data_IF_701473192246
#
_entry.id   IF_701473192246
#
_cell.length_a   1.000
_cell.length_b   1.000
_cell.length_c   1.000
_cell.angle_alpha   90.00
_cell.angle_beta   90.00
_cell.angle_gamma   90.00
#
_symmetry.space_group_name_H-M   'P 1'
#
loop_
_entity.id
_entity.type
_entity.pdbx_description
1 polymer ?
#
# COMPACT_ATOMS: atom_id res chain seq x y z
N UNK A 1 17.08 18.16 -7.20
CA UNK A 1 16.88 16.77 -6.05
C UNK A 1 16.34 15.49 -6.55
N UNK A 2 16.69 14.58 -7.08
CA UNK A 2 16.48 13.00 -7.68
C UNK A 2 15.44 12.84 -6.85
N UNK A 3 14.54 11.66 -7.20
CA UNK A 3 13.72 11.27 -6.53
C UNK A 3 14.04 10.23 -5.20
N UNK A 4 14.91 9.39 -5.99
CA UNK A 4 16.02 8.59 -4.79
C UNK A 4 16.03 8.93 -3.65
N UNK A 5 16.94 10.56 -3.51
CA UNK A 5 17.11 11.61 -2.44
C UNK A 5 15.86 11.40 -1.62
N UNK A 6 14.77 12.05 -1.90
CA UNK A 6 13.28 11.95 -1.35
C UNK A 6 13.08 11.09 -0.43
N UNK A 7 13.52 9.76 -0.59
CA UNK A 7 13.17 8.66 -0.15
C UNK A 7 13.92 8.56 1.56
N UNK A 8 13.13 7.58 1.91
CA UNK A 8 14.03 7.76 3.29
C UNK A 8 15.21 6.57 3.51
N UNK A 9 16.09 6.48 4.12
CA UNK A 9 17.14 5.62 4.06
C UNK A 9 17.05 4.18 4.26
N UNK A 10 15.84 3.88 4.59
CA UNK A 10 15.16 2.15 4.83
C UNK A 10 14.83 1.78 3.32
N UNK A 11 14.02 2.96 2.75
CA UNK A 11 13.66 2.23 1.16
C UNK A 11 14.92 2.24 0.71
N UNK A 12 15.85 3.68 0.61
CA UNK A 12 16.98 3.29 -0.24
C UNK A 12 17.65 2.40 -0.08
N UNK A 13 17.92 1.89 1.05
CA UNK A 13 18.70 0.90 1.54
C UNK A 13 18.17 -0.49 0.55
N UNK A 14 16.51 -0.67 0.82
CA UNK A 14 16.07 -1.70 0.39
C UNK A 14 16.55 -1.90 -1.24
N UNK A 15 16.06 -0.80 -1.89
CA UNK A 15 16.41 -0.26 -3.40
C UNK A 15 17.59 -0.81 -3.66
N UNK A 16 19.02 -0.60 -2.82
CA UNK A 16 20.36 -1.28 -2.78
C UNK A 16 20.39 -1.92 -2.62
N UNK A 17 19.96 -3.10 -1.78
CA UNK A 17 19.93 -4.39 -1.79
C UNK A 17 19.35 -5.51 -2.63
N UNK A 18 18.15 -5.10 -3.90
CA UNK A 18 17.56 -5.57 -4.53
C UNK A 18 18.33 -5.26 -5.60
N UNK A 19 19.11 -4.63 -5.55
CA UNK A 19 20.52 -4.54 -6.72
C UNK A 19 19.42 -3.79 -8.15
N UNK A 20 18.27 -3.32 -7.71
CA UNK A 20 17.78 -1.75 -8.90
C UNK A 20 18.90 -0.96 -9.08
N UNK A 21 19.42 -1.26 -10.39
CA UNK A 21 20.58 -0.07 -11.19
C UNK A 21 19.88 0.96 -11.23
N UNK A 22 18.56 1.75 -11.15
CA UNK A 22 18.02 2.82 -11.15
C UNK A 22 16.78 2.49 -10.88
N UNK A 23 15.76 4.00 -10.58
CA UNK A 23 14.32 3.64 -10.59
C UNK A 23 14.01 3.76 -12.23
N UNK A 24 12.69 3.16 -12.58
CA UNK A 24 12.35 3.54 -13.32
C UNK A 24 11.47 4.82 -13.86
N UNK A 25 11.55 4.96 -14.94
CA UNK A 25 10.49 6.66 -15.00
C UNK A 25 9.32 7.01 -14.59
N UNK A 26 8.14 6.06 -14.07
CA UNK A 26 6.96 6.15 -13.79
C UNK A 26 7.29 6.29 -12.43
N UNK A 27 8.45 5.32 -11.33
CA UNK A 27 8.61 5.53 -10.49
C UNK A 27 9.23 6.83 -10.10
N UNK A 28 10.17 7.38 -10.76
CA UNK A 28 10.81 8.77 -10.12
C UNK A 28 9.54 9.40 -10.61
N UNK A 29 8.66 9.74 -11.36
CA UNK A 29 8.02 10.72 -11.48
C UNK A 29 6.64 10.63 -10.35
N UNK A 30 6.60 9.02 -10.37
CA UNK A 30 5.45 9.08 -8.85
C UNK A 30 5.59 9.88 -7.42
N UNK A 31 7.74 8.99 -7.49
CA UNK A 31 8.21 9.84 -6.16
C UNK A 31 8.20 11.35 -6.38
N UNK A 32 8.36 11.90 -7.07
CA UNK A 32 8.44 13.52 -7.46
C UNK A 32 7.33 14.15 -6.91
N UNK A 33 6.41 13.32 -7.59
CA UNK A 33 5.26 14.31 -7.60
C UNK A 33 4.35 14.01 -6.67
N UNK A 34 4.51 13.11 -5.47
CA UNK A 34 3.69 12.99 -3.82
C UNK A 34 4.84 13.80 -3.04
N UNK A 35 6.44 14.05 -3.24
CA UNK A 35 6.77 14.41 -2.60
C UNK A 35 6.62 16.35 -2.74
N UNK A 36 5.89 16.15 -4.10
CA UNK A 36 5.95 18.20 -4.19
C UNK A 36 4.29 18.86 -3.96
N UNK A 37 3.76 17.66 -3.78
CA UNK A 37 1.94 17.95 -4.45
C UNK A 37 1.28 17.19 -3.63
N UNK A 38 0.06 17.43 -3.08
CA UNK A 38 -1.03 17.02 -2.48
C UNK A 38 -2.31 15.96 -3.47
N UNK A 39 -1.88 15.94 -4.60
CA UNK A 39 -2.38 15.54 -5.75
C UNK A 39 -2.44 14.32 -5.31
N UNK A 40 -3.68 14.29 -6.35
CA UNK A 40 -4.34 12.70 -6.93
C UNK A 40 -3.30 11.95 -7.96
N UNK A 41 -3.19 11.07 -8.24
CA UNK A 41 -2.38 10.55 -9.10
C UNK A 41 -2.90 9.36 -10.18
N UNK A 42 -2.54 8.96 -11.17
CA UNK A 42 -3.06 8.18 -12.30
C UNK A 42 -1.86 7.76 -12.95
N UNK A 43 -1.44 6.41 -12.35
CA UNK A 43 -0.58 6.00 -12.96
C UNK A 43 -0.46 4.83 -14.28
N UNK A 44 -0.51 5.06 -15.37
CA UNK A 44 0.14 4.75 -16.70
C UNK A 44 1.08 4.60 -17.08
N UNK A 45 1.55 2.91 -17.43
CA UNK A 45 2.61 2.66 -18.03
C UNK A 45 2.20 1.05 -18.26
N UNK A 46 3.43 0.89 -19.49
CA UNK A 46 3.28 -0.53 -19.89
C UNK A 46 3.26 -1.99 -18.65
N UNK A 47 2.86 -3.04 -19.12
CA UNK A 47 3.07 -4.55 -18.07
C UNK A 47 4.62 -4.58 -17.46
N UNK A 48 5.27 -4.89 -16.45
CA UNK A 48 6.56 -4.91 -16.34
C UNK A 48 7.33 -3.52 -16.26
N UNK A 49 6.59 -2.28 -15.91
CA UNK A 49 7.73 -1.22 -15.81
C UNK A 49 7.57 -0.65 -14.31
N UNK A 50 7.37 -1.46 -13.43
CA UNK A 50 6.80 -0.89 -12.01
C UNK A 50 6.45 -0.20 -11.51
N UNK A 51 5.07 -0.39 -11.98
CA UNK A 51 3.87 0.44 -11.53
C UNK A 51 3.61 -0.02 -10.11
N UNK A 52 3.87 -1.15 -9.76
CA UNK A 52 3.63 -1.89 -8.23
C UNK A 52 4.02 -0.34 -7.14
N UNK A 53 5.31 -0.44 -7.64
CA UNK A 53 6.60 -0.02 -6.73
C UNK A 53 6.14 1.81 -6.67
N UNK A 54 6.03 1.77 -8.13
CA UNK A 54 5.85 3.46 -8.33
C UNK A 54 4.68 3.77 -7.25
N UNK A 55 3.66 3.09 -6.96
CA UNK A 55 2.66 3.75 -6.28
C UNK A 55 2.93 2.92 -5.10
N UNK A 56 3.04 2.21 -4.57
CA UNK A 56 3.40 1.61 -3.05
C UNK A 56 5.14 2.52 -2.16
N UNK A 57 5.84 2.69 -3.36
CA UNK A 57 7.02 3.39 -2.29
C UNK A 57 6.63 4.77 -1.99
N UNK A 58 6.34 6.12 -2.78
CA UNK A 58 5.67 6.88 -2.46
C UNK A 58 4.69 7.11 -1.49
N UNK A 59 3.93 6.32 -1.10
CA UNK A 59 2.45 6.11 -0.27
C UNK A 59 3.63 5.79 0.94
N UNK A 60 3.91 4.80 0.96
CA UNK A 60 5.04 3.87 2.08
C UNK A 60 5.59 4.85 3.20
N UNK A 61 6.57 6.02 1.83
CA UNK A 61 7.61 6.91 2.35
C UNK A 61 6.97 7.88 2.79
N UNK A 62 5.73 8.57 2.47
CA UNK A 62 5.40 9.89 2.76
C UNK A 62 3.91 9.48 4.34
N UNK A 63 4.31 8.63 5.00
CA UNK A 63 3.65 8.11 6.10
C UNK A 63 4.11 7.86 7.29
N UNK A 64 4.47 8.92 7.96
CA UNK A 64 5.12 8.97 9.40
C UNK A 64 4.65 8.35 10.72
N UNK A 65 3.48 8.15 10.55
CA UNK A 65 2.84 7.53 11.47
C UNK A 65 2.45 5.82 11.50
N UNK A 66 2.93 5.39 11.67
CA UNK A 66 2.45 3.67 11.64
C UNK A 66 2.34 2.76 12.99
N UNK A 67 2.28 3.28 13.84
CA UNK A 67 1.98 3.11 15.01
C UNK A 67 0.19 2.68 15.43
N UNK A 68 -0.31 4.00 14.80
CA UNK A 68 -1.67 4.71 14.89
C UNK A 68 -2.50 4.18 13.70
N UNK A 69 -3.67 3.28 13.58
CA UNK A 69 -4.59 3.17 12.50
C UNK A 69 -4.13 2.16 11.10
N UNK A 70 -4.83 2.24 10.41
CA UNK A 70 -4.46 2.03 8.92
C UNK A 70 -4.45 3.01 8.14
N UNK A 71 -3.29 2.79 7.42
CA UNK A 71 -2.88 4.26 6.84
C UNK A 71 -2.95 3.65 4.96
N UNK A 72 -2.61 2.94 4.32
CA UNK A 72 -2.59 2.08 3.17
C UNK A 72 -3.46 1.27 2.65
N UNK A 73 -4.41 1.95 2.11
CA UNK A 73 -5.51 1.38 1.41
C UNK A 73 -5.30 0.38 0.17
N UNK A 74 -5.09 -0.38 -0.37
CA UNK A 74 -5.06 -0.72 -1.67
C UNK A 74 -6.26 -2.30 -2.58
N UNK A 75 -6.91 -1.72 -3.38
CA UNK A 75 -7.87 -2.07 -3.66
C UNK A 75 -7.75 -2.75 -4.90
N UNK A 76 -8.23 -4.05 -5.02
CA UNK A 76 -8.14 -4.77 -6.14
C UNK A 76 -9.34 -5.87 -6.24
N UNK A 77 -9.85 -5.85 -7.47
CA UNK A 77 -11.25 -6.93 -7.69
C UNK A 77 -10.75 -8.34 -7.84
N UNK A 78 -9.44 -8.46 -7.77
CA UNK A 78 -9.18 -9.94 -7.95
C UNK A 78 -8.68 -10.44 -7.26
N UNK A 79 -9.06 -11.59 -6.09
CA UNK A 79 -8.10 -12.09 -5.02
C UNK A 79 -6.21 -12.88 -5.64
N UNK A 80 -6.98 -13.42 -7.04
CA UNK A 80 -5.20 -13.02 -7.55
C UNK A 80 -4.28 -12.70 -7.46
N UNK A 81 -4.48 -11.38 -8.07
CA UNK A 81 -4.06 -10.47 -7.62
C UNK A 81 -3.88 -9.43 -6.31
N UNK A 82 -4.34 -9.90 -5.11
CA UNK A 82 -4.35 -9.34 -3.67
C UNK A 82 -3.25 -10.17 -3.53
N UNK A 83 -3.27 -11.71 -3.72
CA UNK A 83 -2.24 -12.42 -3.19
C UNK A 83 -0.92 -12.39 -3.89
N UNK A 84 -0.75 -11.53 -5.02
CA UNK A 84 0.37 -11.74 -5.51
C UNK A 84 1.03 -10.35 -5.86
N UNK A 85 0.22 -9.02 -5.20
CA UNK A 85 0.94 -8.35 -4.41
C UNK A 85 1.25 -8.09 -3.07
N UNK A 86 0.42 -8.76 -2.39
CA UNK A 86 0.81 -9.12 -0.72
C UNK A 86 2.14 -9.88 -0.73
N UNK A 87 2.46 -10.86 -1.83
CA UNK A 87 3.81 -11.63 -1.69
C UNK A 87 5.02 -10.37 -2.06
N UNK A 88 4.41 -9.97 -3.45
CA UNK A 88 5.78 -8.93 -3.79
C UNK A 88 5.89 -7.00 -2.69
N UNK A 89 4.98 -6.70 -1.82
CA UNK A 89 5.06 -6.22 -0.84
C UNK A 89 5.34 -6.34 0.08
N UNK A 90 4.98 -7.74 0.58
CA UNK A 90 5.40 -8.20 1.84
C UNK A 90 6.85 -8.03 2.09
N UNK A 91 8.42 -8.09 1.41
CA UNK A 91 9.38 -8.12 1.69
C UNK A 91 9.95 -6.16 1.94
N UNK A 92 9.17 -5.34 1.13
CA UNK A 92 9.33 -4.10 1.76
C UNK A 92 8.63 -3.65 2.53
N UNK A 93 7.78 -4.02 3.18
CA UNK A 93 7.07 -3.70 4.43
C UNK A 93 7.99 -4.87 5.25
N UNK A 94 8.44 -5.60 5.13
CA UNK A 94 9.24 -6.27 6.81
C UNK A 94 10.68 -5.19 6.42
N UNK A 95 11.13 -5.00 5.65
CA UNK A 95 12.04 -4.44 5.73
C UNK A 95 11.70 -2.69 6.49
N UNK A 96 10.87 -1.94 5.92
CA UNK A 96 10.14 -1.01 6.32
C UNK A 96 9.77 -1.34 7.99
N UNK A 97 9.62 -2.61 8.60
CA UNK A 97 8.75 -2.65 9.82
C UNK A 97 7.52 -2.68 9.94
N UNK A 98 6.83 -2.46 8.70
CA UNK A 98 4.85 -1.97 8.47
C UNK A 98 4.70 -3.19 8.35
N UNK A 99 3.23 -3.84 9.37
CA UNK A 99 2.22 -4.55 8.95
C UNK A 99 1.38 -3.92 7.54
N UNK A 100 1.46 -5.69 6.63
CA UNK A 100 0.85 -5.90 5.88
C UNK A 100 -0.12 -6.98 6.07
N UNK A 101 -1.45 -6.78 5.99
CA UNK A 101 -2.44 -7.92 5.77
C UNK A 101 -3.33 -7.44 4.40
N UNK A 102 -4.01 -9.07 4.41
CA UNK A 102 -5.01 -8.78 3.10
C UNK A 102 -6.32 -9.16 3.73
N UNK A 103 -7.26 -9.16 2.88
CA UNK A 103 -8.86 -9.24 2.92
C UNK A 103 -9.61 -9.80 1.47
N UNK A 104 -9.97 -10.52 1.57
CA UNK A 104 -11.35 -11.12 0.78
C UNK A 104 -11.73 -12.34 1.50
N UNK A 105 -12.80 -12.78 0.26
CA UNK A 105 -13.85 -13.93 0.72
C UNK A 105 -13.56 -15.29 1.28
N UNK A 106 -11.59 -15.71 0.74
CA UNK A 106 -11.20 -16.56 1.57
C UNK A 106 -10.33 -16.81 2.90
N UNK A 107 -10.24 -15.26 3.08
CA UNK A 107 -9.27 -14.72 4.24
C UNK A 107 -9.90 -15.20 5.54
N UNK A 108 -9.68 -16.28 6.64
CA UNK A 108 -10.17 -16.36 7.78
C UNK A 108 -10.97 -15.49 8.85
N UNK A 109 -11.88 -15.53 8.75
CA UNK A 109 -12.91 -14.86 9.95
C UNK A 109 -11.84 -14.29 11.19
N UNK A 110 -10.89 -15.11 11.65
CA UNK A 110 -10.04 -14.99 12.62
C UNK A 110 -8.71 -13.51 12.50
N UNK A 111 -8.54 -13.79 11.01
CA UNK A 111 -7.34 -12.66 10.60
C UNK A 111 -8.37 -11.61 10.32
N UNK A 112 -9.29 -11.46 9.90
CA UNK A 112 -10.02 -10.15 9.49
C UNK A 112 -10.46 -9.59 10.91
N UNK A 113 -11.14 -10.41 11.67
CA UNK A 113 -10.91 -9.94 13.46
C UNK A 113 -10.03 -9.09 13.87
N UNK A 114 -8.98 -9.88 13.80
CA UNK A 114 -7.51 -9.38 14.08
C UNK A 114 -7.14 -8.12 13.50
N UNK A 115 -7.43 -7.81 12.28
CA UNK A 115 -7.03 -6.52 11.79
C UNK A 115 -7.75 -5.03 12.05
N UNK A 116 -9.54 -5.68 12.51
CA UNK A 116 -10.30 -5.04 13.19
C UNK A 116 -9.79 -4.14 14.39
N UNK A 117 -9.56 -5.36 15.23
CA UNK A 117 -9.14 -5.16 16.30
C UNK A 117 -8.03 -4.13 16.60
N UNK A 118 -6.90 -4.13 15.90
CA UNK A 118 -5.72 -3.77 15.67
C UNK A 118 -5.20 -2.89 14.24
N UNK A 119 -5.85 -2.26 13.83
CA UNK A 119 -5.94 -1.72 12.13
C UNK A 119 -4.58 -1.16 12.53
N UNK A 120 -3.68 -1.25 11.65
CA UNK A 120 -2.17 -1.17 11.60
C UNK A 120 -1.86 -1.07 9.92
N UNK A 121 -0.88 -0.34 9.91
CA UNK A 121 0.17 -0.77 8.12
C UNK A 121 -0.63 -0.87 6.63
N UNK A 122 -0.71 -1.65 6.33
CA UNK A 122 -1.43 -1.70 4.87
C UNK A 122 -2.16 -2.63 5.22
N UNK A 123 -3.15 -2.52 4.45
CA UNK A 123 -4.89 -3.61 4.06
C UNK A 123 -4.82 -3.60 2.18
N UNK A 124 -4.62 -4.45 2.13
CA UNK A 124 -4.80 -5.29 0.57
C UNK A 124 -6.89 -5.71 0.66
N UNK A 125 -7.26 -4.93 -0.30
CA UNK A 125 -8.43 -5.96 -0.23
C UNK A 125 -9.56 -5.81 -1.56
N UNK A 126 -10.87 -6.47 -1.09
CA UNK A 126 -11.43 -6.50 -3.01
C UNK A 126 -12.72 -5.20 -2.61
N UNK A 127 -13.25 -5.13 -3.57
CA UNK A 127 -14.58 -4.10 -3.82
C UNK A 127 -15.25 -4.40 -2.70
N UNK A 128 -15.71 -5.92 -3.06
CA UNK A 128 -16.68 -6.43 -2.55
C UNK A 128 -17.06 -6.71 -0.81
N UNK A 129 -15.35 -6.85 -0.58
CA UNK A 129 -15.13 -6.82 0.49
C UNK A 129 -15.40 -5.36 1.49
N UNK A 130 -15.02 -4.83 0.80
CA UNK A 130 -15.58 -3.23 0.94
C UNK A 130 -17.00 -2.72 1.21
N UNK A 131 -17.63 -3.31 0.06
CA UNK A 131 -18.91 -2.94 -0.22
C UNK A 131 -19.70 -3.86 1.04
N UNK A 132 -19.78 -5.02 1.12
CA UNK A 132 -20.03 -5.62 2.09
C UNK A 132 -19.97 -5.19 4.05
N UNK A 133 -18.74 -4.50 3.93
CA UNK A 133 -18.27 -4.06 5.03
C UNK A 133 -19.14 -3.03 5.23
N UNK A 134 -19.29 -1.85 4.63
CA UNK A 134 -20.32 -0.74 4.55
C UNK A 134 -21.74 -0.97 4.66
N UNK A 135 -21.99 -2.02 4.24
CA UNK A 135 -24.03 -2.22 3.91
C UNK A 135 -24.15 -3.16 5.35
N UNK A 136 -23.41 -3.96 5.61
CA UNK A 136 -23.97 -4.70 7.26
C UNK A 136 -22.77 -4.45 8.38
N UNK A 137 -21.67 -3.79 8.13
CA UNK A 137 -21.34 -3.52 8.90
C UNK A 137 -20.66 -2.28 9.31
N UNK A 138 -21.76 -1.35 9.50
CA UNK A 138 -20.78 0.53 8.67
C UNK A 138 -20.00 1.14 9.73
N UNK A 139 -20.24 0.58 11.20
CA UNK A 139 -19.57 0.95 12.30
C UNK A 139 -17.91 0.32 12.50
N UNK A 140 -17.84 -0.82 12.11
CA UNK A 140 -16.48 -1.34 11.53
C UNK A 140 -15.96 -0.55 10.93
N UNK A 141 -16.78 -0.63 9.58
CA UNK A 141 -15.94 -0.05 8.41
C UNK A 141 -15.36 1.71 8.79
N UNK A 142 -16.36 2.53 9.17
CA UNK A 142 -15.72 3.36 9.96
C UNK A 142 -14.50 3.52 10.79
N UNK A 143 -14.24 2.36 11.66
CA UNK A 143 -13.27 2.09 12.85
C UNK A 143 -12.11 1.72 12.29
N UNK A 144 -12.12 0.68 11.00
CA UNK A 144 -11.14 0.33 10.53
C UNK A 144 -10.15 1.52 9.24
N UNK A 145 -11.25 2.32 8.81
CA UNK A 145 -10.63 3.26 7.80
C UNK A 145 -10.67 4.76 7.78
N UNK A 146 -10.96 4.69 9.42
CA UNK A 146 -10.34 6.36 10.09
C UNK A 146 -9.40 6.87 9.95
N UNK A 147 -8.13 5.95 9.40
CA UNK A 147 -6.60 6.51 9.82
C UNK A 147 -6.17 6.61 8.40
N UNK A 148 -6.73 6.22 7.49
CA UNK A 148 -6.57 5.83 6.12
C UNK A 148 -6.06 7.18 5.33
N UNK A 149 -4.31 7.22 5.08
CA UNK A 149 -3.66 8.06 4.43
C UNK A 149 -4.01 8.34 2.95
N UNK A 150 -3.98 6.77 2.28
CA UNK A 150 -3.57 6.42 1.22
C UNK A 150 -4.51 5.70 0.28
N UNK A 151 -5.05 5.45 -0.63
CA UNK A 151 -5.91 4.70 -1.21
C UNK A 151 -5.31 4.75 -2.72
N UNK A 152 -4.98 3.49 -2.92
CA UNK A 152 -4.27 2.80 -4.36
C UNK A 152 -4.98 1.82 -4.82
N UNK A 153 -6.04 1.88 -6.17
CA UNK A 153 -6.71 1.40 -6.58
C UNK A 153 -6.05 1.20 -7.96
N UNK A 154 -6.28 -0.89 -8.07
CA UNK A 154 -5.65 -0.82 -9.63
C UNK A 154 -6.91 -1.75 -9.91
#
# INVERSE_FOLDING_TARGET
MQAFDSLSRDIQQYIYDKGWPSLTSIQNAAIKQVANTDHNLILSAPTASGKTEAAFIPALNSVEDWETGLKVLYISPLKALINDQFQRISELSEYLDIPITRWHGEVSQAQKKKVVNQPKGVLLITPESIEGMLVNRPGEAQHLFKGVEWIIID
#
